data_IF_084615843200
#
_entry.id   IF_084615843200
#
_cell.length_a   1.000
_cell.length_b   1.000
_cell.length_c   1.000
_cell.angle_alpha   90.00
_cell.angle_beta   90.00
_cell.angle_gamma   90.00
#
_symmetry.space_group_name_H-M   'P 1'
#
loop_
_entity.id
_entity.type
_entity.pdbx_description
1 polymer ?
#
# COMPACT_ATOMS: atom_id res chain seq x y z
N UNK A 1 16.29 -15.76 12.66
CA UNK A 1 17.67 -14.91 12.47
C UNK A 1 17.31 -13.09 13.03
N UNK A 2 17.48 -12.36 13.91
CA UNK A 2 16.66 -11.17 14.17
C UNK A 2 18.12 -10.05 14.25
N UNK A 3 19.10 -10.56 13.74
CA UNK A 3 20.06 -10.24 13.77
C UNK A 3 20.78 -9.61 12.80
N UNK A 4 20.29 -9.06 12.05
CA UNK A 4 21.12 -8.49 10.27
C UNK A 4 20.80 -7.10 10.09
N UNK A 5 20.03 -6.13 10.54
CA UNK A 5 19.72 -4.97 10.40
C UNK A 5 19.82 -4.35 11.84
N UNK A 6 20.56 -3.55 12.78
CA UNK A 6 20.22 -2.74 13.38
C UNK A 6 19.93 -1.48 13.29
N UNK A 7 18.29 -0.77 13.46
CA UNK A 7 17.80 0.35 13.33
C UNK A 7 16.32 0.00 12.80
N UNK A 8 15.91 -1.72 12.14
CA UNK A 8 15.35 -2.04 11.73
C UNK A 8 14.07 -2.55 13.06
N UNK A 9 12.74 -1.84 13.01
CA UNK A 9 11.76 -2.26 14.26
C UNK A 9 11.32 -3.65 13.07
N UNK A 10 11.59 -5.02 14.02
CA UNK A 10 11.10 -5.87 13.63
C UNK A 10 10.21 -6.40 14.56
N UNK A 11 9.11 -6.07 14.19
CA UNK A 11 7.21 -5.90 14.50
C UNK A 11 6.95 -7.75 15.08
N UNK A 12 6.72 -8.12 15.48
CA UNK A 12 5.75 -9.39 15.79
C UNK A 12 4.90 -9.90 15.02
N UNK A 13 4.79 -11.25 14.28
CA UNK A 13 3.64 -11.52 13.73
C UNK A 13 2.44 -10.92 13.65
N UNK A 14 2.19 -11.55 15.08
CA UNK A 14 0.80 -10.70 15.42
C UNK A 14 0.29 -9.14 15.85
N UNK A 15 1.32 -8.80 15.35
CA UNK A 15 1.08 -7.03 15.52
C UNK A 15 1.39 -7.04 13.97
N UNK A 16 1.83 -7.44 13.43
CA UNK A 16 1.95 -7.29 11.45
C UNK A 16 0.22 -7.52 11.26
N UNK A 17 -0.31 -8.88 11.78
CA UNK A 17 -1.60 -9.24 11.04
C UNK A 17 -2.29 -8.27 11.82
N UNK A 18 -2.52 -7.28 12.87
CA UNK A 18 -3.28 -6.23 13.52
C UNK A 18 -3.53 -5.20 12.82
N UNK A 19 -2.17 -4.50 12.45
CA UNK A 19 -1.79 -3.75 11.13
C UNK A 19 -2.13 -3.87 10.00
N UNK A 20 -2.30 -5.40 9.19
CA UNK A 20 -2.77 -5.28 8.07
C UNK A 20 -4.61 -5.04 8.31
N UNK A 21 -5.08 -5.78 9.00
CA UNK A 21 -5.97 -5.83 9.33
C UNK A 21 -6.91 -4.86 8.95
N UNK A 22 -6.07 -3.66 10.49
CA UNK A 22 -6.77 -1.97 10.60
C UNK A 22 -6.71 -1.32 9.12
N UNK A 23 -5.84 -2.10 8.36
CA UNK A 23 -5.40 -0.74 7.13
C UNK A 23 -6.18 -1.18 6.34
N UNK A 24 -6.67 -2.47 6.10
CA UNK A 24 -7.47 -3.03 5.14
C UNK A 24 -9.23 -2.75 5.62
N UNK A 25 -9.57 -2.10 6.70
CA UNK A 25 -11.04 -1.99 6.89
C UNK A 25 -11.08 -0.22 6.93
N UNK A 26 -10.12 0.25 7.31
CA UNK A 26 -9.86 1.84 7.31
C UNK A 26 -9.93 2.19 5.23
N UNK A 27 -9.58 1.51 4.47
CA UNK A 27 -9.08 1.89 3.36
C UNK A 27 -10.60 1.86 2.88
N UNK A 28 -10.26 3.12 1.68
CA UNK A 28 -11.17 2.88 0.82
C UNK A 28 -12.68 1.42 0.69
N UNK A 29 -13.35 1.48 0.50
CA UNK A 29 -13.60 0.26 -0.24
C UNK A 29 -14.11 -0.02 -1.79
N UNK A 30 -14.25 -1.06 -2.14
CA UNK A 30 -14.67 -1.24 -3.62
C UNK A 30 -16.00 -0.86 -4.00
N UNK A 31 -16.41 0.03 -4.75
CA UNK A 31 -17.58 1.21 -5.20
C UNK A 31 -17.77 2.30 -4.81
N UNK A 32 -16.86 2.57 -3.79
CA UNK A 32 -17.35 3.99 -2.49
C UNK A 32 -16.85 5.21 -4.03
N UNK A 33 -17.91 6.07 -3.76
CA UNK A 33 -17.35 7.14 -4.95
C UNK A 33 -16.25 8.11 -4.61
N UNK A 34 -15.36 8.42 -5.21
CA UNK A 34 -14.28 8.85 -4.85
C UNK A 34 -14.03 10.44 -5.37
N UNK A 35 -14.35 11.18 -4.93
CA UNK A 35 -13.87 12.81 -5.95
C UNK A 35 -12.46 12.61 -6.17
N UNK A 36 -12.12 13.52 -7.44
CA UNK A 36 -10.41 13.86 -7.92
C UNK A 36 -9.82 14.27 -7.20
N UNK A 37 -9.71 14.94 -6.22
CA UNK A 37 -8.97 15.48 -5.12
C UNK A 37 -8.79 14.24 -4.00
N UNK A 38 -9.59 13.54 -3.74
CA UNK A 38 -9.76 12.39 -3.01
C UNK A 38 -8.13 11.27 -3.49
N UNK A 39 -8.90 10.82 -5.05
CA UNK A 39 -8.04 10.22 -6.04
C UNK A 39 -6.71 10.74 -5.42
N UNK A 40 -6.34 11.75 -5.98
CA UNK A 40 -5.38 12.12 -6.26
C UNK A 40 -4.49 12.22 -5.16
N UNK A 41 -5.23 12.59 -3.70
CA UNK A 41 -4.22 11.89 -2.16
C UNK A 41 -3.76 10.71 -2.12
N UNK A 42 -4.41 10.20 -2.88
CA UNK A 42 -4.07 8.54 -2.59
C UNK A 42 -3.72 7.93 -3.48
N UNK A 43 -3.00 9.07 -4.68
CA UNK A 43 -1.73 8.32 -5.32
C UNK A 43 -0.87 9.04 -4.82
N UNK A 44 -0.83 10.21 -4.18
CA UNK A 44 0.07 10.93 -3.69
C UNK A 44 0.79 10.25 -2.39
N UNK A 45 -0.02 9.70 -1.66
CA UNK A 45 0.22 8.91 -0.08
C UNK A 45 0.88 7.43 -0.94
N UNK A 46 0.51 7.51 -1.82
CA UNK A 46 1.37 6.07 -2.19
C UNK A 46 2.84 5.74 -2.55
N UNK A 47 3.03 7.20 -3.23
CA UNK A 47 4.29 7.56 -4.00
C UNK A 47 5.06 7.69 -2.69
N UNK A 48 4.55 7.97 -1.76
CA UNK A 48 5.65 8.36 -0.10
C UNK A 48 5.58 6.85 0.44
N UNK A 49 5.27 6.19 -0.08
CA UNK A 49 5.47 4.41 0.47
C UNK A 49 6.64 3.49 0.24
N UNK A 50 7.73 3.11 0.50
CA UNK A 50 8.67 2.42 0.55
C UNK A 50 7.94 1.19 -0.11
N UNK A 51 8.38 0.38 -1.71
CA UNK A 51 7.39 -0.67 -2.06
C UNK A 51 5.82 -0.28 -2.18
N UNK A 52 5.45 0.35 -2.92
CA UNK A 52 4.38 0.64 -2.48
C UNK A 52 2.92 -0.91 -3.62
N UNK A 53 3.83 -1.54 -3.79
CA UNK A 53 3.60 -2.66 -4.75
C UNK A 53 2.01 -3.55 -4.52
N UNK A 54 2.07 -3.94 -2.90
CA UNK A 54 1.75 -4.97 -2.99
C UNK A 54 0.97 -4.37 -1.15
N UNK A 55 -0.40 -4.46 -1.27
CA UNK A 55 -0.91 -4.61 0.14
C UNK A 55 -0.26 -5.47 1.23
N UNK A 56 -0.28 -5.07 2.56
CA UNK A 56 -0.08 -6.12 3.81
C UNK A 56 -0.45 -7.38 3.74
N UNK A 57 -1.37 -7.65 2.86
CA UNK A 57 -1.91 -9.27 2.41
C UNK A 57 -1.29 -9.63 1.24
N UNK A 58 -0.60 -8.94 0.67
CA UNK A 58 0.18 -9.54 -0.86
C UNK A 58 -0.48 -9.27 -2.30
N UNK A 59 -1.80 -8.71 -1.83
CA UNK A 59 -2.75 -8.01 -3.25
C UNK A 59 -1.92 -7.18 -3.76
N UNK A 60 -1.74 -7.28 -5.36
CA UNK A 60 -1.47 -6.11 -5.89
C UNK A 60 -2.28 -4.78 -6.04
N UNK A 61 -1.41 -3.35 -5.65
CA UNK A 61 -2.07 -1.86 -5.23
C UNK A 61 -1.96 -1.60 -6.72
N UNK A 62 -1.33 -1.35 -7.54
CA UNK A 62 -0.95 -1.16 -8.95
C UNK A 62 -0.07 -1.35 -9.82
N UNK A 63 -0.62 -1.75 -11.30
CA UNK A 63 0.04 -2.56 -12.56
C UNK A 63 -0.21 -1.20 -13.16
N UNK A 64 0.98 -1.38 -14.47
CA UNK A 64 0.97 -1.19 -15.52
C UNK A 64 0.22 -1.48 -16.50
N UNK A 65 -0.55 -0.36 -17.33
CA UNK A 65 -1.78 -0.66 -18.37
C UNK A 65 -1.11 -0.89 -19.51
N UNK A 66 -0.77 -0.10 -20.08
CA UNK A 66 -0.01 0.03 -21.73
C UNK A 66 0.73 1.24 -21.50
N UNK A 67 2.19 1.02 -22.33
CA UNK A 67 2.73 2.33 -22.72
C UNK A 67 1.84 2.59 -23.82
N UNK A 68 1.78 4.19 -23.87
CA UNK A 68 1.06 4.70 -25.12
C UNK A 68 2.12 5.56 -26.11
N UNK A 69 2.63 5.28 -26.99
CA UNK A 69 3.73 5.75 -27.60
C UNK A 69 2.92 7.16 -28.50
N UNK A 70 3.15 8.44 -27.78
CA UNK A 70 2.84 9.48 -28.38
C UNK A 70 3.81 9.85 -29.32
N UNK A 71 4.15 9.87 -30.44
CA UNK A 71 5.15 9.60 -31.44
C UNK A 71 5.63 11.30 -31.70
#
# INVERSE_FOLDING_TARGET
MIAEMPGQLHRPRKVRSIFASKACRKSVMFGHPLSEFKMKQIIENMGKIEQPWNCPHGRPTIRHLCTVNLG
#
